data_IF_785184696065
#
_entry.id   IF_785184696065
#
_cell.length_a   1.000
_cell.length_b   1.000
_cell.length_c   1.000
_cell.angle_alpha   90.00
_cell.angle_beta   90.00
_cell.angle_gamma   90.00
#
_symmetry.space_group_name_H-M   'P 1'
#
loop_
_entity.id
_entity.type
_entity.pdbx_description
1 polymer ?
#
# COMPACT_ATOMS: atom_id res chain seq x y z
N UNK A 1 10.72 15.44 28.19
CA UNK A 1 9.50 14.08 29.04
C UNK A 1 8.05 14.17 27.77
N UNK A 2 7.41 15.62 28.17
CA UNK A 2 5.84 15.77 27.84
C UNK A 2 5.74 15.14 26.26
N UNK A 3 6.56 15.99 25.38
CA UNK A 3 6.70 15.47 23.85
C UNK A 3 6.84 13.41 23.65
N UNK A 4 7.54 13.23 24.29
CA UNK A 4 7.79 11.80 24.21
C UNK A 4 6.07 10.76 24.78
N UNK A 5 5.74 11.50 25.94
CA UNK A 5 4.41 10.77 26.47
C UNK A 5 3.50 11.28 25.48
N UNK A 6 3.20 12.12 24.71
CA UNK A 6 2.13 12.40 23.72
C UNK A 6 2.83 11.71 22.53
N UNK A 7 4.00 11.17 22.06
CA UNK A 7 3.88 10.53 21.00
C UNK A 7 3.73 8.76 21.23
N UNK A 8 4.17 8.24 22.42
CA UNK A 8 3.34 6.75 23.03
C UNK A 8 2.01 6.80 23.37
N UNK A 9 1.71 8.33 23.85
CA UNK A 9 0.30 7.89 23.74
C UNK A 9 -0.57 7.68 22.17
N UNK A 10 -0.20 8.34 21.30
CA UNK A 10 -0.24 8.55 19.67
C UNK A 10 -0.32 7.25 19.25
N UNK A 11 0.82 6.20 19.90
CA UNK A 11 1.37 5.35 19.29
C UNK A 11 0.01 4.05 19.83
N UNK A 12 0.02 4.34 21.02
CA UNK A 12 -0.83 3.74 21.70
C UNK A 12 -2.39 3.59 21.47
N UNK A 13 -2.90 4.73 21.58
CA UNK A 13 -4.12 4.89 20.50
C UNK A 13 -4.32 4.15 18.86
N UNK A 14 -3.37 4.62 18.25
CA UNK A 14 -3.53 3.72 16.57
C UNK A 14 -2.95 2.59 17.02
N UNK A 15 -2.43 1.66 17.78
CA UNK A 15 -2.44 0.43 17.78
C UNK A 15 -3.67 -0.21 18.42
N UNK A 16 -4.64 0.57 19.16
CA UNK A 16 -5.81 0.43 20.12
C UNK A 16 -7.20 0.65 18.97
N UNK A 17 -7.29 1.77 17.92
CA UNK A 17 -7.67 1.33 16.92
C UNK A 17 -7.85 0.58 16.21
N UNK A 18 -6.07 0.52 15.46
CA UNK A 18 -5.75 -1.02 14.60
C UNK A 18 -6.68 -2.26 15.07
N UNK A 19 -6.52 -2.49 16.65
CA UNK A 19 -6.74 -3.60 17.39
C UNK A 19 -8.21 -3.75 17.19
N UNK A 20 -9.10 -2.80 17.53
CA UNK A 20 -10.48 -2.61 18.24
C UNK A 20 -11.07 -3.11 16.23
N UNK A 21 -10.64 -2.16 15.05
CA UNK A 21 -11.23 -2.21 14.05
C UNK A 21 -10.64 -3.62 13.56
N UNK A 22 -9.51 -4.49 13.43
CA UNK A 22 -9.06 -5.81 13.19
C UNK A 22 -10.34 -6.56 13.75
N UNK A 23 -10.69 -6.59 15.11
CA UNK A 23 -11.62 -7.29 16.07
C UNK A 23 -12.86 -7.39 15.81
N UNK A 24 -13.57 -5.95 15.44
CA UNK A 24 -15.10 -6.14 14.95
C UNK A 24 -15.18 -6.13 13.61
N UNK A 25 -14.04 -5.91 12.78
CA UNK A 25 -14.13 -6.09 11.09
C UNK A 25 -13.20 -7.34 11.10
N UNK A 26 -13.36 -8.38 10.97
CA UNK A 26 -12.49 -9.13 10.35
C UNK A 26 -12.31 -8.85 8.81
N UNK A 27 -11.61 -8.52 8.60
CA UNK A 27 -11.70 -7.88 6.99
C UNK A 27 -11.51 -8.67 6.65
N UNK A 28 -12.16 -9.70 5.80
CA UNK A 28 -12.34 -10.70 4.19
C UNK A 28 -11.17 -9.36 3.18
N UNK A 29 -10.02 -9.82 3.75
CA UNK A 29 -9.06 -9.72 2.69
C UNK A 29 -9.89 -9.93 1.19
N UNK A 30 -9.90 -9.01 0.59
CA UNK A 30 -10.81 -9.14 -0.59
C UNK A 30 -10.00 -10.79 -1.62
N UNK A 31 -10.05 -11.63 -1.48
CA UNK A 31 -10.18 -12.97 -1.76
C UNK A 31 -8.66 -12.61 -3.25
N UNK A 32 -9.13 -12.06 -3.72
CA UNK A 32 -8.63 -11.35 -4.99
C UNK A 32 -7.17 -10.88 -4.70
N UNK A 33 -6.92 -10.23 -4.09
CA UNK A 33 -5.78 -9.70 -3.47
C UNK A 33 -4.74 -10.55 -2.51
N UNK A 34 -5.11 -11.25 -1.96
CA UNK A 34 -4.50 -12.67 -1.06
C UNK A 34 -4.05 -13.92 -1.83
N UNK A 35 -4.87 -13.74 -3.30
CA UNK A 35 -4.57 -14.27 -3.88
C UNK A 35 -3.10 -14.67 -4.97
N UNK A 36 -2.91 -12.97 -5.12
CA UNK A 36 -1.72 -12.38 -5.61
C UNK A 36 -0.61 -12.42 -4.78
N UNK A 37 -0.65 -12.98 -3.54
CA UNK A 37 1.06 -12.73 -2.36
C UNK A 37 1.72 -14.40 -2.83
N UNK A 38 2.44 -14.54 -2.83
CA UNK A 38 3.54 -15.48 -2.13
C UNK A 38 2.45 -16.17 -1.22
N UNK A 39 2.58 -18.02 -1.26
CA UNK A 39 2.18 -18.57 0.07
C UNK A 39 3.04 -18.49 1.08
N UNK A 40 4.26 -18.31 1.31
CA UNK A 40 4.95 -17.97 2.24
C UNK A 40 5.21 -16.57 2.70
N UNK A 41 4.16 -15.48 2.22
CA UNK A 41 3.70 -14.20 2.94
C UNK A 41 4.23 -14.09 4.49
N UNK A 42 5.00 -13.56 5.09
CA UNK A 42 5.63 -13.79 6.42
C UNK A 42 4.38 -12.19 7.05
N UNK A 43 4.16 -11.33 6.21
CA UNK A 43 3.56 -9.82 6.57
C UNK A 43 2.88 -9.56 5.30
N UNK A 44 1.33 -9.34 5.79
CA UNK A 44 0.53 -8.69 4.69
C UNK A 44 -0.02 -7.68 5.59
N UNK A 45 -0.36 -6.58 4.73
CA UNK A 45 -0.73 -4.97 5.26
C UNK A 45 -1.83 -4.64 3.72
N UNK A 46 -2.96 -4.95 4.47
CA UNK A 46 -4.38 -4.41 2.91
C UNK A 46 -4.62 -3.04 3.77
N UNK A 47 -4.42 -2.31 2.71
CA UNK A 47 -5.32 -0.60 2.27
C UNK A 47 -6.39 -0.62 1.66
N UNK A 48 -7.67 -0.90 2.32
CA UNK A 48 -8.91 -1.08 1.82
C UNK A 48 -9.16 0.47 1.51
N UNK A 49 -10.07 0.30 0.83
CA UNK A 49 -10.38 1.47 -0.19
C UNK A 49 -10.71 2.68 0.12
N UNK A 50 -10.19 3.71 0.24
CA UNK A 50 -9.98 4.64 0.62
C UNK A 50 -11.31 6.10 0.52
N UNK A 51 -11.88 5.93 -1.16
CA UNK A 51 -13.31 6.79 -1.50
C UNK A 51 -14.37 6.01 -0.41
N UNK A 52 -14.18 4.77 -0.77
CA UNK A 52 -15.55 3.58 -0.31
C UNK A 52 -15.49 4.37 1.59
N UNK A 53 -14.35 3.79 1.93
CA UNK A 53 -14.36 4.05 3.35
C UNK A 53 -14.34 5.16 3.75
N UNK A 54 -14.26 6.43 3.34
CA UNK A 54 -14.39 7.88 3.76
C UNK A 54 -15.93 8.25 3.77
N UNK A 55 -16.75 7.50 2.23
CA UNK A 55 -17.90 7.83 2.02
C UNK A 55 -18.84 6.75 3.19
N UNK A 56 -18.30 5.67 3.48
CA UNK A 56 -18.91 5.29 4.53
C UNK A 56 -18.85 5.69 5.95
N UNK A 57 -17.77 6.53 5.90
CA UNK A 57 -17.25 7.32 7.33
C UNK A 57 -18.34 8.38 7.50
N UNK A 58 -18.46 8.91 6.25
CA UNK A 58 -19.16 10.23 6.84
C UNK A 58 -20.84 9.68 6.69
N UNK A 59 -21.51 8.94 6.56
CA UNK A 59 -22.51 8.42 7.20
C UNK A 59 -22.40 8.10 8.94
N UNK A 60 -21.14 7.54 9.38
CA UNK A 60 -21.28 6.97 10.76
C UNK A 60 -21.79 8.38 11.51
N UNK A 61 -22.65 7.69 12.44
CA UNK A 61 -22.69 8.79 13.72
C UNK A 61 -21.56 9.58 14.46
N UNK A 62 -20.54 8.82 14.60
CA UNK A 62 -19.18 9.55 14.89
C UNK A 62 -18.69 10.45 13.92
N UNK A 63 -19.37 10.79 12.84
CA UNK A 63 -19.02 11.41 11.65
C UNK A 63 -20.22 13.01 12.33
N UNK A 64 -21.20 12.74 12.26
CA UNK A 64 -21.97 13.46 12.30
C UNK A 64 -21.46 14.52 14.31
N UNK A 65 -21.02 13.54 15.19
CA UNK A 65 -20.21 13.90 15.95
C UNK A 65 -19.29 14.75 16.25
N UNK A 66 -18.24 14.09 14.51
CA UNK A 66 -17.18 15.10 14.59
C UNK A 66 -17.28 16.44 13.74
N UNK A 67 -18.53 16.33 13.24
CA UNK A 67 -19.02 17.90 12.61
C UNK A 67 -19.87 18.80 13.35
N UNK A 68 -19.98 18.69 14.70
CA UNK A 68 -20.45 19.70 15.84
C UNK A 68 -19.20 21.13 15.91
N UNK A 69 -19.80 22.07 16.22
CA UNK A 69 -18.91 22.98 16.15
C UNK A 69 -17.88 23.00 17.38
N UNK A 70 -18.39 22.53 18.59
CA UNK A 70 -18.06 22.13 19.52
C UNK A 70 -16.40 21.28 19.17
N UNK A 71 -16.65 20.44 18.21
CA UNK A 71 -15.94 19.43 18.24
C UNK A 71 -14.84 20.06 17.41
N UNK A 72 -15.17 20.46 16.19
CA UNK A 72 -14.38 21.59 15.29
C UNK A 72 -13.82 22.57 16.04
N UNK A 73 -13.80 23.23 16.88
CA UNK A 73 -13.33 24.11 17.74
C UNK A 73 -12.30 23.54 18.56
N UNK A 74 -12.47 22.63 19.16
CA UNK A 74 -11.31 21.64 19.98
C UNK A 74 -10.28 21.53 19.26
N UNK A 75 -10.76 20.73 17.67
CA UNK A 75 -9.16 20.22 16.96
C UNK A 75 -9.11 21.65 16.42
N UNK A 76 -9.13 22.76 16.15
CA UNK A 76 -8.70 23.94 15.65
C UNK A 76 -7.04 24.16 16.40
N UNK A 77 -7.64 23.93 17.57
CA UNK A 77 -6.23 24.48 18.64
C UNK A 77 -4.68 23.56 17.98
N UNK A 78 -5.23 22.04 18.21
CA UNK A 78 -4.11 21.02 17.87
C UNK A 78 -3.72 21.28 16.49
N UNK A 79 -4.48 21.57 15.31
CA UNK A 79 -4.25 21.93 14.23
C UNK A 79 -3.43 22.74 13.53
N UNK A 80 -3.88 24.41 14.27
CA UNK A 80 -2.75 25.41 14.29
C UNK A 80 -1.14 25.48 14.44
N UNK A 81 -1.32 23.48 15.36
CA UNK A 81 0.46 23.52 15.57
C UNK A 81 0.90 22.51 14.86
N UNK A 82 0.44 22.02 13.46
CA UNK A 82 0.73 21.22 12.51
C UNK A 82 1.90 21.84 11.85
N UNK A 83 3.09 21.80 11.40
CA UNK A 83 3.75 22.39 10.42
C UNK A 83 3.33 22.30 9.53
N UNK A 84 3.43 22.85 8.45
CA UNK A 84 2.61 23.67 7.12
C UNK A 84 3.72 22.83 6.12
N UNK A 85 4.39 21.54 6.14
CA UNK A 85 4.88 21.73 5.30
C UNK A 85 4.63 21.08 4.33
N UNK A 86 4.70 22.02 2.57
CA UNK A 86 4.46 21.95 1.57
C UNK A 86 4.70 20.44 1.10
N UNK A 87 5.52 19.71 1.25
CA UNK A 87 5.78 18.63 0.58
C UNK A 87 5.08 17.51 1.37
N UNK A 88 4.33 17.55 2.76
CA UNK A 88 3.46 16.36 2.60
C UNK A 88 2.01 16.65 1.90
N UNK A 89 2.33 18.18 1.85
CA UNK A 89 0.47 18.35 0.79
C UNK A 89 0.78 17.98 -0.69
N UNK A 90 2.10 18.36 -1.52
CA UNK A 90 2.27 17.80 -2.34
C UNK A 90 1.86 16.33 -2.56
N UNK A 91 2.70 15.31 -1.85
CA UNK A 91 2.20 14.04 -1.84
C UNK A 91 1.22 13.91 -1.64
N UNK A 92 0.78 14.01 -0.54
CA UNK A 92 -1.26 13.93 -0.26
C UNK A 92 -1.73 14.06 -1.67
N UNK A 93 -1.79 15.27 -2.47
CA UNK A 93 -2.54 15.74 -3.55
C UNK A 93 -2.26 14.72 -4.86
N UNK A 94 -0.71 14.37 -5.03
CA UNK A 94 -0.39 13.34 -6.12
C UNK A 94 -0.86 11.72 -5.96
N UNK A 95 -1.02 11.64 -4.46
CA UNK A 95 -1.88 10.26 -4.08
C UNK A 95 -3.72 10.62 -4.06
N UNK A 96 -4.21 11.66 -3.90
CA UNK A 96 -5.12 11.66 -4.21
C UNK A 96 -6.09 11.86 -5.83
N UNK A 97 -4.87 12.24 -6.71
CA UNK A 97 -4.78 11.92 -7.56
C UNK A 97 -5.12 10.91 -8.53
N UNK A 98 -4.08 10.04 -7.95
CA UNK A 98 -4.29 8.43 -7.95
C UNK A 98 -5.17 7.86 -8.16
N UNK A 99 -6.28 8.34 -6.94
CA UNK A 99 -7.79 7.57 -6.13
C UNK A 99 -7.01 6.41 -5.62
N UNK A 100 -6.37 5.93 -5.18
CA UNK A 100 -5.46 4.85 -4.65
C UNK A 100 -6.76 3.99 -4.09
N UNK A 101 -6.79 2.76 -4.47
CA UNK A 101 -7.71 1.88 -3.49
C UNK A 101 -7.10 0.44 -3.43
N UNK A 102 -7.36 -0.42 -2.98
CA UNK A 102 -7.32 -1.69 -2.48
C UNK A 102 -5.27 -1.81 -2.45
N UNK A 103 -4.74 -1.06 -1.48
CA UNK A 103 -3.43 -0.93 -1.46
C UNK A 103 -3.04 -2.37 -0.91
N UNK A 104 -2.13 -2.84 -0.96
CA UNK A 104 -1.14 -4.32 -0.29
C UNK A 104 0.37 -3.58 -0.06
N UNK A 105 0.95 -4.54 1.04
CA UNK A 105 2.25 -4.66 0.95
C UNK A 105 2.51 -6.04 1.57
N UNK A 106 3.55 -6.87 0.96
CA UNK A 106 3.56 -7.79 1.69
C UNK A 106 5.33 -8.35 1.87
N UNK A 107 5.51 -8.92 2.57
CA UNK A 107 7.17 -9.30 2.71
C UNK A 107 7.14 -10.79 3.08
N UNK A 108 7.75 -11.79 2.53
CA UNK A 108 8.15 -12.94 2.53
C UNK A 108 9.10 -13.55 3.98
N UNK A 109 9.97 -12.63 4.14
CA UNK A 109 10.99 -12.82 5.21
C UNK A 109 11.68 -11.58 5.66
N UNK A 110 11.70 -11.13 7.03
CA UNK A 110 12.49 -10.81 7.63
C UNK A 110 13.66 -10.44 7.49
N UNK A 111 14.90 -11.41 6.86
CA UNK A 111 15.93 -11.74 6.71
C UNK A 111 16.61 -10.95 5.20
N UNK A 112 15.91 -11.33 4.32
CA UNK A 112 15.79 -11.11 2.61
C UNK A 112 14.76 -9.68 2.69
N UNK A 113 14.39 -8.84 3.20
CA UNK A 113 13.83 -7.50 2.96
C UNK A 113 12.90 -8.28 1.53
N UNK A 114 12.54 -9.16 1.01
CA UNK A 114 11.77 -9.21 0.10
C UNK A 114 10.34 -8.62 -0.13
N UNK A 115 10.20 -7.39 -0.87
CA UNK A 115 9.03 -6.43 -0.43
C UNK A 115 8.04 -6.72 -1.53
N UNK A 116 6.89 -7.09 -1.37
CA UNK A 116 5.98 -7.07 -2.56
C UNK A 116 5.00 -5.82 -2.29
N UNK A 117 4.59 -4.81 -3.42
CA UNK A 117 4.09 -3.98 -2.86
C UNK A 117 2.80 -4.04 -4.04
N UNK A 118 1.67 -2.93 -4.17
CA UNK A 118 0.35 -2.83 -5.27
C UNK A 118 -0.40 -2.09 -4.66
N UNK A 119 -1.19 -1.69 -6.12
CA UNK A 119 -2.38 -0.65 -5.39
C UNK A 119 -3.26 -0.62 -6.67
N UNK A 120 -4.64 -0.39 -6.33
CA UNK A 120 -5.50 0.03 -7.26
C UNK A 120 -5.73 1.62 -7.75
N UNK A 121 -5.51 2.14 -8.61
CA UNK A 121 -5.57 3.43 -9.18
C UNK A 121 -7.06 3.39 -9.83
N UNK A 122 -7.91 4.93 -9.20
CA UNK A 122 -9.28 5.20 -9.82
C UNK A 122 -8.64 5.98 -10.94
N UNK A 123 -8.20 6.84 -10.72
CA UNK A 123 -8.01 7.57 -12.13
C UNK A 123 -7.58 7.35 -13.27
N UNK A 124 -7.59 8.27 -14.76
CA UNK A 124 -7.42 7.39 -15.93
C UNK A 124 -6.04 6.95 -16.17
N UNK A 125 -5.63 6.11 -16.51
CA UNK A 125 -4.17 4.98 -17.24
C UNK A 125 -3.12 6.87 -17.33
N UNK A 126 -3.78 7.50 -18.10
CA UNK A 126 -2.46 8.28 -18.77
C UNK A 126 -2.17 9.08 -17.34
N UNK A 127 -3.07 9.26 -16.98
CA UNK A 127 -2.69 10.31 -15.71
C UNK A 127 -2.36 9.64 -14.22
N UNK A 128 -2.21 8.56 -14.51
CA UNK A 128 -1.33 7.53 -13.08
C UNK A 128 -0.43 7.23 -13.95
N UNK A 129 0.02 6.89 -15.06
CA UNK A 129 1.23 6.98 -15.67
C UNK A 129 2.13 8.01 -15.47
N UNK A 130 1.56 9.53 -15.42
CA UNK A 130 2.58 10.81 -15.48
C UNK A 130 2.54 10.86 -13.67
N UNK A 131 1.96 10.40 -12.97
CA UNK A 131 1.74 10.38 -11.44
C UNK A 131 3.35 10.07 -10.73
N UNK A 132 3.21 8.79 -11.10
CA UNK A 132 3.57 7.26 -11.51
C UNK A 132 5.80 8.03 -11.68
N UNK A 133 5.57 8.01 -12.89
CA UNK A 133 6.79 8.99 -13.51
C UNK A 133 7.24 9.56 -13.16
N UNK A 134 6.40 10.80 -12.53
CA UNK A 134 7.06 11.75 -11.82
C UNK A 134 7.68 11.29 -10.41
N UNK A 135 6.47 10.67 -9.65
CA UNK A 135 7.33 10.20 -8.63
C UNK A 135 8.83 9.26 -8.84
N UNK A 136 9.16 7.86 -9.66
CA UNK A 136 9.93 7.60 -10.48
C UNK A 136 11.39 8.86 -10.72
N UNK A 137 11.00 9.75 -11.58
CA UNK A 137 12.04 11.04 -11.83
C UNK A 137 12.58 11.78 -10.32
N UNK A 138 11.48 11.53 -9.44
CA UNK A 138 11.91 11.94 -7.86
C UNK A 138 12.72 11.39 -7.57
N UNK A 139 12.66 10.09 -7.42
CA UNK A 139 13.59 9.03 -6.47
C UNK A 139 14.89 8.99 -7.45
N UNK A 140 15.09 9.03 -8.55
CA UNK A 140 16.30 9.17 -9.61
C UNK A 140 16.79 10.02 -9.21
N UNK A 141 16.22 11.17 -9.09
CA UNK A 141 16.58 12.71 -8.73
C UNK A 141 17.56 12.62 -7.47
N UNK A 142 16.82 12.53 -6.64
CA UNK A 142 17.29 11.89 -4.60
C UNK A 142 18.58 10.86 -4.61
N UNK A 143 18.24 9.86 -5.04
CA UNK A 143 19.38 9.05 -5.02
C UNK A 143 20.74 8.89 -6.20
N UNK A 144 21.59 9.69 -5.77
CA UNK A 144 23.02 9.61 -6.90
C UNK A 144 23.16 8.44 -6.73
N UNK A 145 23.64 7.74 -8.32
CA UNK A 145 23.94 6.36 -8.74
C UNK A 145 22.97 5.56 -8.86
N UNK A 146 21.31 6.26 -8.89
CA UNK A 146 20.43 4.92 -9.38
C UNK A 146 20.04 5.15 -11.17
N UNK A 147 20.65 3.65 -11.54
CA UNK A 147 19.83 3.87 -12.99
C UNK A 147 18.57 3.02 -13.10
N UNK A 148 17.67 3.55 -13.89
CA UNK A 148 16.97 3.12 -14.86
C UNK A 148 17.08 2.34 -15.62
N UNK A 149 16.68 0.76 -15.59
CA UNK A 149 16.67 -0.04 -17.01
C UNK A 149 14.82 -0.62 -17.06
N UNK A 150 14.77 -0.89 -18.46
CA UNK A 150 13.43 -1.36 -18.69
C UNK A 150 13.55 -2.34 -19.41
N UNK A 151 12.80 -4.00 -18.70
CA UNK A 151 12.94 -4.94 -19.49
C UNK A 151 11.25 -5.42 -19.82
N UNK A 152 11.16 -5.78 -20.76
CA UNK A 152 9.91 -6.48 -21.53
C UNK A 152 9.59 -7.71 -21.07
N UNK A 153 8.58 -8.18 -20.43
CA UNK A 153 8.62 -9.66 -19.66
C UNK A 153 6.68 -9.76 -19.95
N UNK A 154 6.63 -10.73 -21.04
CA UNK A 154 5.34 -11.28 -21.69
C UNK A 154 4.90 -10.25 -22.27
N UNK A 155 3.79 -9.68 -21.98
CA UNK A 155 2.71 -8.54 -22.52
C UNK A 155 3.01 -7.20 -21.05
N UNK A 156 3.97 -7.29 -20.44
CA UNK A 156 4.44 -6.19 -19.57
C UNK A 156 5.51 -5.58 -20.13
N UNK A 157 5.42 -4.03 -19.48
CA UNK A 157 7.22 -3.43 -19.43
C UNK A 157 7.31 -3.01 -18.21
N UNK A 158 8.65 -3.90 -17.43
CA UNK A 158 8.51 -3.25 -16.55
C UNK A 158 10.13 -2.61 -16.28
N UNK A 159 9.93 -1.54 -15.30
CA UNK A 159 10.97 -0.50 -14.75
C UNK A 159 11.57 -0.97 -14.11
N UNK A 160 13.17 -0.98 -13.69
CA UNK A 160 13.99 -1.36 -12.85
C UNK A 160 14.86 -0.86 -12.80
N UNK A 161 14.47 -0.19 -11.30
CA UNK A 161 15.19 1.26 -10.88
C UNK A 161 16.37 0.75 -9.61
N UNK A 162 17.34 0.32 -10.21
CA UNK A 162 18.65 -0.16 -9.59
C UNK A 162 19.70 0.99 -8.96
N UNK A 163 20.43 1.03 -7.61
CA UNK A 163 21.32 2.35 -7.02
C UNK A 163 21.64 1.35 -5.84
N UNK A 164 23.03 1.29 -5.91
CA UNK A 164 24.20 0.59 -4.72
C UNK A 164 23.66 -0.76 -4.26
N UNK A 165 22.49 -0.78 -3.40
CA UNK A 165 22.54 -2.02 -2.69
C UNK A 165 20.69 -2.47 -2.97
N UNK A 166 19.91 -1.39 -3.49
CA UNK A 166 18.82 -1.61 -3.74
C UNK A 166 18.44 -1.87 -5.42
N UNK A 167 17.43 -2.48 -5.57
CA UNK A 167 17.08 -2.91 -6.43
C UNK A 167 15.20 -3.26 -6.58
N UNK A 168 14.53 -2.06 -7.37
CA UNK A 168 13.31 -1.76 -7.21
C UNK A 168 12.45 -2.17 -8.97
N UNK A 169 11.88 -3.18 -9.16
CA UNK A 169 10.86 -3.36 -10.00
C UNK A 169 9.60 -2.92 -9.84
N UNK A 170 9.34 -2.38 -11.21
CA UNK A 170 7.84 -1.63 -11.10
C UNK A 170 7.56 -1.71 -12.67
N UNK A 171 5.77 -2.30 -12.42
CA UNK A 171 5.12 -1.95 -14.21
C UNK A 171 3.84 -1.29 -13.54
N UNK A 172 2.93 -1.64 -14.39
CA UNK A 172 1.37 -0.85 -14.42
C UNK A 172 1.13 -1.96 -15.45
N UNK A 173 0.16 -3.04 -14.66
CA UNK A 173 -0.79 -4.13 -15.02
C UNK A 173 -2.26 -3.13 -15.27
N UNK A 174 -3.02 -3.07 -16.30
CA UNK A 174 -3.74 -2.25 -16.69
C UNK A 174 -3.96 -1.06 -15.86
N UNK A 175 -4.89 -1.26 -14.42
CA UNK A 175 -5.64 -0.31 -13.54
C UNK A 175 -4.76 -0.56 -12.16
N UNK A 176 -3.57 -1.50 -12.41
CA UNK A 176 -2.65 -1.54 -10.85
C UNK A 176 -1.28 -1.30 -11.37
N UNK A 177 -1.28 -0.77 -10.08
CA UNK A 177 0.69 -0.17 -10.36
C UNK A 177 1.01 -1.30 -9.10
N UNK A 178 2.04 -2.18 -9.26
CA UNK A 178 2.63 -3.57 -8.77
C UNK A 178 3.84 -3.21 -8.47
N UNK A 179 4.58 -3.21 -7.52
CA UNK A 179 5.86 -3.36 -7.70
C UNK A 179 7.02 -4.48 -6.33
N UNK A 180 8.05 -4.74 -6.94
CA UNK A 180 8.82 -5.68 -6.00
C UNK A 180 9.89 -4.76 -5.95
N UNK A 181 11.06 -5.51 -4.64
CA UNK A 181 12.45 -5.37 -4.52
C UNK A 181 12.94 -6.27 -5.29
N UNK A 182 12.14 -6.80 -6.19
CA UNK A 182 13.23 -7.90 -7.19
C UNK A 182 12.75 -8.00 -8.74
N UNK A 183 13.26 -8.47 -9.37
CA UNK A 183 12.37 -8.76 -10.92
C UNK A 183 11.44 -10.14 -10.97
N UNK A 184 12.37 -10.92 -10.10
CA UNK A 184 11.46 -12.05 -9.96
C UNK A 184 10.53 -12.22 -9.14
N UNK A 185 9.98 -11.99 -7.84
CA UNK A 185 8.98 -11.62 -7.44
C UNK A 185 7.92 -11.10 -7.78
N UNK A 186 8.33 -9.49 -8.99
CA UNK A 186 7.68 -9.00 -9.90
C UNK A 186 6.78 -9.63 -11.03
N UNK A 187 7.77 -10.57 -11.64
CA UNK A 187 7.58 -11.73 -12.59
C UNK A 187 6.47 -12.28 -11.91
N UNK A 188 6.80 -12.84 -10.93
CA UNK A 188 5.99 -14.13 -10.02
C UNK A 188 4.35 -13.21 -9.54
N UNK A 189 4.74 -12.34 -9.55
CA UNK A 189 3.21 -11.08 -8.84
C UNK A 189 2.44 -10.79 -10.40
N UNK A 190 3.13 -10.80 -11.27
CA UNK A 190 2.45 -10.87 -13.04
C UNK A 190 1.68 -12.07 -13.01
N UNK A 191 2.86 -13.28 -12.60
CA UNK A 191 2.49 -14.45 -13.35
C UNK A 191 0.40 -14.97 -12.73
N UNK A 192 0.45 -14.60 -11.25
CA UNK A 192 -0.39 -14.50 -10.55
C UNK A 192 -1.86 -13.65 -11.37
N UNK A 193 -1.81 -12.20 -11.53
CA UNK A 193 -2.01 -11.34 -11.93
C UNK A 193 -2.89 -12.01 -13.43
N UNK A 194 -2.18 -12.48 -14.16
CA UNK A 194 -2.46 -12.58 -15.67
C UNK A 194 -3.16 -14.39 -15.12
N UNK A 195 -3.20 -14.97 -14.19
CA UNK A 195 -3.72 -16.24 -13.87
C UNK A 195 -3.16 -17.42 -14.19
N UNK A 196 -1.70 -17.24 -14.38
CA UNK A 196 -0.83 -18.37 -14.65
C UNK A 196 -0.28 -18.94 -13.77
N UNK A 197 -0.74 -19.01 -12.67
CA UNK A 197 -0.33 -19.58 -11.86
C UNK A 197 -1.59 -20.25 -11.20
N UNK A 198 -1.75 -20.76 -10.98
CA UNK A 198 -3.09 -21.39 -10.35
C UNK A 198 -2.71 -21.54 -8.60
N UNK A 199 -3.66 -20.91 -7.90
CA UNK A 199 -3.36 -21.54 -6.67
C UNK A 199 -3.61 -23.00 -6.32
N UNK A 200 -2.32 -23.76 -5.55
CA UNK A 200 -2.83 -25.39 -5.60
C UNK A 200 -4.01 -25.33 -4.30
N UNK A 201 -4.62 -26.63 -4.51
CA UNK A 201 -5.94 -26.98 -3.93
C UNK A 201 -5.20 -26.77 -2.65
N UNK A 202 -6.22 -26.73 -1.33
CA UNK A 202 -5.87 -26.90 -0.03
C UNK A 202 -5.49 -28.25 0.00
N UNK A 203 -6.12 -29.27 -0.75
CA UNK A 203 -5.95 -30.58 -0.34
C UNK A 203 -4.73 -31.60 -0.99
N UNK A 204 -3.59 -30.23 -1.90
CA UNK A 204 -2.23 -30.67 -2.31
C UNK A 204 -1.58 -30.09 -0.93
N UNK A 205 -1.20 -29.16 0.02
CA UNK A 205 -0.87 -28.53 0.98
C UNK A 205 -0.75 -29.56 2.09
N UNK A 206 0.54 -30.68 2.34
CA UNK A 206 0.90 -31.41 3.14
C UNK A 206 0.75 -31.28 4.66
N UNK A 207 0.43 -29.79 4.96
CA UNK A 207 0.35 -29.29 6.19
C UNK A 207 -1.04 -29.06 6.70
N UNK A 208 -1.94 -29.08 5.67
CA UNK A 208 -3.36 -29.04 5.97
C UNK A 208 -4.19 -30.50 5.97
N UNK A 209 -3.40 -31.15 5.22
CA UNK A 209 -3.64 -32.49 5.25
C UNK A 209 -3.51 -33.46 6.64
N UNK A 210 -1.83 -33.05 7.28
CA UNK A 210 -1.50 -32.92 8.31
C UNK A 210 -2.16 -33.03 10.00
N UNK A 211 -3.18 -31.50 9.58
CA UNK A 211 -3.80 -30.76 10.17
C UNK A 211 -4.90 -31.20 10.64
N UNK A 212 -5.44 -31.85 9.58
CA UNK A 212 -7.03 -32.61 9.18
C UNK A 212 -7.24 -34.16 9.70
#
# INVERSE_FOLDING_TARGET
MKRLLAVILLVVIAALTAYYITRQHPAAVPSTIANLLPADTALFIHLPDAEKNRDAWHRTDLYQLYCEPAVQDFLQKPKSHLPEKSSMREAWNDSSALRIRNGFLAANSFDSLRLIAGFEFGCDQKEAQAVIERWKSRILAKAAGTQRTSTDYEKHKIDILSGGQFIFASTIAGRQFLAATTAEDLKALLDRVDGRTKAPALDSDENFRTAM
#
